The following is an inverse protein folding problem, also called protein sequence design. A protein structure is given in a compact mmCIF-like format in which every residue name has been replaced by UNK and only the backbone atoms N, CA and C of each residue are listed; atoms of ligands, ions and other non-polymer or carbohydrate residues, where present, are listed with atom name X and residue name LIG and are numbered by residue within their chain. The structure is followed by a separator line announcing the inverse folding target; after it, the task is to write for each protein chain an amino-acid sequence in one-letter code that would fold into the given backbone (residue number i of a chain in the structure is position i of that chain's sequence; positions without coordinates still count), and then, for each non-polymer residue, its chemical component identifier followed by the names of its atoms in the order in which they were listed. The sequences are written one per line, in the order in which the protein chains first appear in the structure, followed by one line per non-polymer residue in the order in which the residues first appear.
data_IF_568939603895
#
_entry.id   IF_568939603895
#
_cell.length_a   1.000
_cell.length_b   1.000
_cell.length_c   1.000
_cell.angle_alpha   90.00
_cell.angle_beta   90.00
_cell.angle_gamma   90.00
#
_symmetry.space_group_name_H-M   'P 1'
#
loop_
_entity.id
_entity.type
_entity.pdbx_description
1 polymer ?
#
# COMPACT_ATOMS: atom_id res chain seq x y z
N UNK A 1 9.53 -7.05 6.27
CA UNK A 1 8.40 -6.69 5.83
C UNK A 1 7.55 -6.48 7.24
N UNK A 2 6.68 -5.70 7.22
CA UNK A 2 5.92 -5.32 8.31
C UNK A 2 4.52 -4.88 7.98
N UNK A 3 3.71 -5.83 8.97
CA UNK A 3 2.11 -5.54 8.86
C UNK A 3 1.36 -4.99 10.05
N UNK A 4 0.82 -3.80 10.04
CA UNK A 4 -0.14 -3.10 11.13
C UNK A 4 -0.96 -3.61 11.44
N UNK A 5 -1.76 -3.40 12.17
CA UNK A 5 -3.22 -3.91 12.62
C UNK A 5 -4.25 -3.35 11.55
N UNK A 6 -5.37 -4.62 11.87
CA UNK A 6 -6.61 -4.25 10.73
C UNK A 6 -6.26 -3.42 9.49
N UNK A 7 -5.08 -4.30 8.81
CA UNK A 7 -4.93 -3.75 7.21
C UNK A 7 -5.65 -5.04 6.40
N UNK A 8 -6.35 -4.71 5.79
CA UNK A 8 -7.04 -5.12 4.42
C UNK A 8 -6.60 -5.41 3.41
N UNK A 9 -5.53 -6.35 2.81
CA UNK A 9 -5.39 -6.62 1.38
C UNK A 9 -6.67 -7.70 0.55
N UNK A 10 -6.51 -6.83 -0.59
CA UNK A 10 -6.96 -7.66 -1.78
C UNK A 10 -6.68 -8.55 -2.22
N UNK A 11 -7.10 -9.48 -3.29
CA UNK A 11 -6.81 -10.47 -4.00
C UNK A 11 -5.58 -10.24 -4.87
N UNK A 12 -4.82 -10.88 -5.06
CA UNK A 12 -3.35 -10.68 -6.31
C UNK A 12 -3.31 -9.64 -5.76
N UNK A 13 -2.89 -9.10 -4.67
CA UNK A 13 -1.77 -8.29 -4.29
C UNK A 13 -0.10 -8.89 -4.34
N UNK A 14 0.84 -8.42 -4.26
CA UNK A 14 1.95 -8.26 -3.68
C UNK A 14 2.56 -7.62 -3.35
N UNK A 15 3.37 -8.01 -2.34
CA UNK A 15 4.12 -7.14 -1.12
C UNK A 15 4.88 -7.70 -1.10
N UNK A 16 6.10 -7.18 -1.17
CA UNK A 16 7.35 -7.15 -1.02
C UNK A 16 8.45 -6.42 -0.71
N UNK A 17 9.60 -6.77 0.59
CA UNK A 17 9.96 -5.66 1.58
C UNK A 17 9.61 -4.63 2.14
N UNK A 18 8.47 -4.48 2.00
CA UNK A 18 7.87 -3.27 2.35
C UNK A 18 7.18 -3.37 3.83
N UNK A 19 6.56 -1.98 4.87
CA UNK A 19 5.99 -2.22 5.99
C UNK A 19 5.19 -1.34 5.35
N UNK A 20 3.84 -1.74 6.05
CA UNK A 20 2.10 -1.26 5.98
C UNK A 20 2.05 -0.40 7.35
N UNK A 21 1.29 0.05 7.75
CA UNK A 21 1.01 0.53 8.98
C UNK A 21 -0.44 0.33 9.02
N UNK A 22 -0.59 0.91 10.42
CA UNK A 22 -2.38 0.15 10.76
C UNK A 22 -3.82 0.38 9.87
N UNK A 23 -5.01 0.00 9.78
CA UNK A 23 -5.61 0.08 9.37
C UNK A 23 -5.62 0.52 7.78
N UNK A 24 -4.46 0.28 7.34
CA UNK A 24 -4.12 0.69 5.59
C UNK A 24 -4.83 -0.69 4.96
N UNK A 25 -5.78 -0.22 4.13
CA UNK A 25 -6.54 -1.02 2.50
C UNK A 25 -5.61 -0.89 1.47
N UNK A 26 -5.31 -2.12 1.01
CA UNK A 26 -5.02 -2.55 -0.41
C UNK A 26 -5.72 -3.12 -1.17
N UNK A 27 -6.25 -2.58 -2.22
CA UNK A 27 -7.08 -2.75 -3.00
C UNK A 27 -6.79 -3.83 -3.68
N UNK A 28 -7.32 -5.12 -4.76
CA UNK A 28 -6.74 -5.90 -5.67
C UNK A 28 -6.17 -6.03 -6.48
N UNK A 29 -5.01 -6.46 -6.78
CA UNK A 29 -4.26 -6.43 -8.10
C UNK A 29 -3.26 -5.12 -8.10
N UNK A 30 -2.67 -5.14 -6.84
CA UNK A 30 -1.77 -3.95 -6.59
C UNK A 30 -0.74 -4.44 -6.49
N UNK A 31 0.48 -4.02 -6.24
CA UNK A 31 2.16 -3.73 -6.29
C UNK A 31 2.22 -3.28 -5.15
N UNK A 32 3.22 -3.65 -4.15
CA UNK A 32 3.81 -2.82 -3.41
C UNK A 32 5.25 -3.45 -2.94
N UNK A 33 6.07 -2.62 -3.68
CA UNK A 33 7.74 -3.24 -3.86
C UNK A 33 8.36 -2.10 -2.92
N UNK A 34 9.11 -2.24 -2.16
CA UNK A 34 10.15 -1.14 -1.42
C UNK A 34 9.62 -0.58 -0.79
N UNK A 35 8.24 -0.29 -0.48
CA UNK A 35 7.40 0.68 0.13
C UNK A 35 6.93 1.06 1.35
N UNK A 36 6.94 2.14 2.11
CA UNK A 36 6.44 2.41 3.20
C UNK A 36 5.20 3.33 3.26
N UNK A 37 4.19 2.37 4.11
CA UNK A 37 3.03 2.78 3.81
C UNK A 37 2.72 3.48 5.70
N UNK A 38 2.58 4.57 5.83
CA UNK A 38 1.80 5.16 6.99
C UNK A 38 0.47 4.21 7.28
N UNK A 39 -0.30 4.34 8.74
CA UNK A 39 -1.00 4.35 9.33
C UNK A 39 -2.47 5.02 8.28
N UNK A 40 -3.40 4.60 8.09
CA UNK A 40 -5.05 4.94 7.51
C UNK A 40 -4.16 5.11 6.14
N UNK A 41 -3.38 4.37 5.27
CA UNK A 41 -2.94 4.20 3.99
C UNK A 41 -4.23 3.36 2.68
N UNK A 42 -4.74 3.93 1.84
CA UNK A 42 -5.23 3.67 1.01
C UNK A 42 -4.49 3.67 -0.21
N UNK A 43 -4.42 2.19 -0.75
CA UNK A 43 -4.43 1.83 -2.17
C UNK A 43 -5.20 1.70 -3.00
N UNK A 44 -5.28 2.52 -4.02
CA UNK A 44 -6.44 1.95 -4.97
C UNK A 44 -5.76 0.66 -6.12
N UNK A 45 -6.98 0.10 -6.74
CA UNK A 45 -7.07 -0.73 -7.32
C UNK A 45 -6.02 -0.90 -8.30
N UNK A 46 -5.27 -1.95 -8.97
CA UNK A 46 -4.61 -1.54 -9.64
C UNK A 46 -3.00 -0.56 -10.03
N UNK A 47 -2.83 -0.50 -8.14
CA UNK A 47 -1.67 1.08 -7.79
C UNK A 47 -0.14 -0.22 -7.80
N UNK A 48 0.53 0.75 -8.18
CA UNK A 48 1.80 0.10 -8.72
C UNK A 48 3.04 0.75 -7.90
N UNK A 49 3.13 0.68 -6.58
CA UNK A 49 3.94 1.74 -6.21
C UNK A 49 5.91 1.02 -6.37
N UNK A 50 6.13 2.27 -6.62
CA UNK A 50 7.91 1.84 -7.09
C UNK A 50 8.41 1.83 -6.03
N UNK A 51 9.89 1.36 -6.02
CA UNK A 51 10.78 0.97 -4.68
C UNK A 51 11.42 2.52 -4.50
N UNK A 52 10.77 3.00 -3.32
CA UNK A 52 11.49 4.50 -2.83
C UNK A 52 10.08 4.95 -2.61
N UNK A 53 8.82 4.60 -2.80
CA UNK A 53 7.97 5.42 -2.53
C UNK A 53 7.46 5.20 -1.35
N UNK A 54 7.91 6.79 -0.52
CA UNK A 54 7.16 6.94 0.73
C UNK A 54 5.84 7.48 0.83
N UNK A 55 4.38 6.85 1.05
CA UNK A 55 3.76 7.95 1.98
C UNK A 55 3.52 8.54 3.11
N UNK A 56 3.58 9.64 2.94
CA UNK A 56 4.21 10.22 3.90
C UNK A 56 2.78 11.15 4.59
N UNK A 57 1.61 11.03 3.68
CA UNK A 57 0.08 11.63 3.85
C UNK A 57 -0.93 10.53 4.44
N UNK A 58 -1.26 10.50 5.21
CA UNK A 58 -2.74 10.49 5.71
C UNK A 58 -3.80 10.80 4.37
N UNK A 59 -4.93 10.00 4.38
CA UNK A 59 -5.06 9.21 3.38
C UNK A 59 -5.51 9.48 1.86
N UNK A 60 -4.23 9.27 1.78
CA UNK A 60 -3.70 9.95 -0.44
C UNK A 60 -4.35 8.34 -0.80
N UNK A 61 -5.40 8.74 -1.42
CA UNK A 61 -5.64 7.59 -2.45
C UNK A 61 -4.58 7.66 -3.38
N UNK A 62 -3.81 6.67 -3.25
CA UNK A 62 -2.91 6.35 -4.85
C UNK A 62 -3.58 5.51 -5.49
N UNK A 63 -4.06 6.11 -6.42
CA UNK A 63 -4.97 5.58 -8.01
C UNK A 63 -3.90 6.01 -8.38
N UNK A 64 -2.82 5.07 -9.19
CA UNK A 64 -1.93 5.94 -10.34
C UNK A 64 -2.38 5.28 -11.51
N UNK A 65 -3.21 6.17 -12.54
CA UNK A 65 -3.40 6.38 -13.69
C UNK A 65 -2.97 7.46 -14.32
N UNK A 66 -1.35 6.76 -14.71
CA UNK A 66 -0.61 7.92 -15.50
C UNK A 66 0.64 8.37 -15.31
#
# INVERSE_FOLDING_TARGET
MVLGDRVKIGAGCVIKNSTIGDDCEISPYSVVEDAQLQAACTIGPFARLRPGANCWQAPTLVTSWK
#
